data_IF_451431758402
#
_entry.id   IF_451431758402
#
_cell.length_a   1.000
_cell.length_b   1.000
_cell.length_c   1.000
_cell.angle_alpha   90.00
_cell.angle_beta   90.00
_cell.angle_gamma   90.00
#
_symmetry.space_group_name_H-M   'P 1'
#
loop_
_entity.id
_entity.type
_entity.pdbx_description
1 polymer ?
#
# COMPACT_ATOMS: atom_id res chain seq x y z
N UNK A 1 -20.47 -1.50 3.79
CA UNK A 1 -19.50 -2.70 5.04
C UNK A 1 -18.57 -2.44 5.44
N UNK A 2 -18.49 -2.43 7.22
CA UNK A 2 -17.11 -1.45 7.85
C UNK A 2 -15.99 -2.08 7.16
N UNK A 3 -14.53 -1.32 7.27
CA UNK A 3 -13.49 -1.25 7.16
C UNK A 3 -12.54 -2.80 8.15
N UNK A 4 -13.44 -2.58 9.57
CA UNK A 4 -13.10 -3.74 10.51
C UNK A 4 -13.39 -5.09 9.76
N UNK A 5 -14.64 -4.87 8.83
CA UNK A 5 -15.36 -6.29 8.66
C UNK A 5 -14.22 -6.84 7.28
N UNK A 6 -13.97 -6.21 6.84
CA UNK A 6 -12.98 -6.44 5.05
C UNK A 6 -11.46 -7.22 5.60
N UNK A 7 -10.92 -5.98 6.59
CA UNK A 7 -9.44 -6.60 7.22
C UNK A 7 -9.48 -8.04 7.86
N UNK A 8 -10.63 -8.09 8.80
CA UNK A 8 -10.95 -9.21 9.54
C UNK A 8 -11.54 -10.13 8.67
N UNK A 9 -12.04 -10.49 7.01
CA UNK A 9 -11.95 -11.92 6.48
C UNK A 9 -11.27 -11.98 6.12
N UNK A 10 -9.76 -11.16 5.59
CA UNK A 10 -8.52 -10.97 4.87
C UNK A 10 -7.48 -12.13 5.52
N UNK A 11 -7.73 -11.14 7.15
CA UNK A 11 -6.70 -11.77 8.10
C UNK A 11 -7.45 -13.34 8.15
N UNK A 12 -8.33 -13.27 8.81
CA UNK A 12 -9.18 -14.98 8.64
C UNK A 12 -8.96 -15.93 7.77
N UNK A 13 -8.81 -15.42 6.55
CA UNK A 13 -7.96 -16.84 5.07
C UNK A 13 -6.99 -16.66 5.07
N UNK A 14 -6.22 -15.39 5.88
CA UNK A 14 -4.79 -15.57 6.12
C UNK A 14 -4.25 -17.14 6.99
N UNK A 15 -5.24 -16.78 8.43
CA UNK A 15 -4.93 -17.75 9.51
C UNK A 15 -5.42 -18.99 8.82
N UNK A 16 -6.32 -19.41 8.12
CA UNK A 16 -6.89 -20.50 7.49
C UNK A 16 -5.77 -21.55 6.65
N UNK A 17 -5.20 -20.59 5.46
CA UNK A 17 -3.68 -20.85 4.81
C UNK A 17 -3.00 -20.79 5.37
N UNK A 18 -2.15 -20.22 6.56
CA UNK A 18 -0.86 -20.64 7.49
C UNK A 18 -1.09 -21.71 8.39
N UNK A 19 -2.40 -22.26 8.68
CA UNK A 19 -2.38 -23.35 9.31
C UNK A 19 -2.60 -22.98 10.72
N UNK A 20 -2.45 -21.55 11.21
CA UNK A 20 -2.41 -21.35 12.98
C UNK A 20 -3.50 -21.20 13.41
N UNK A 21 -3.17 -21.13 14.72
CA UNK A 21 -4.56 -20.92 15.78
C UNK A 21 -4.69 -19.46 16.29
N UNK A 22 -5.42 -19.12 16.68
CA UNK A 22 -5.78 -17.71 17.08
C UNK A 22 -6.53 -18.06 18.35
N UNK A 23 -6.17 -17.73 19.70
CA UNK A 23 -7.18 -18.26 20.64
C UNK A 23 -8.38 -17.78 20.56
N UNK A 24 -9.69 -18.28 20.97
CA UNK A 24 -10.46 -17.52 20.87
C UNK A 24 -11.38 -16.59 21.88
N UNK A 25 -10.35 -16.47 22.95
CA UNK A 25 -10.25 -15.46 23.93
C UNK A 25 -9.92 -14.22 23.45
N UNK A 26 -9.18 -14.17 22.16
CA UNK A 26 -8.90 -12.59 21.29
C UNK A 26 -9.89 -12.34 20.87
N UNK A 27 -10.89 -12.76 20.36
CA UNK A 27 -12.33 -12.05 19.62
C UNK A 27 -12.69 -10.99 20.44
N UNK A 28 -12.21 -10.22 21.35
CA UNK A 28 -12.73 -9.59 22.11
C UNK A 28 -11.54 -8.51 21.40
N UNK A 29 -11.26 -7.19 22.38
CA UNK A 29 -10.47 -5.89 22.36
C UNK A 29 -9.35 -6.32 22.35
N UNK A 30 -8.73 -6.38 20.71
CA UNK A 30 -7.20 -7.01 20.61
C UNK A 30 -6.98 -8.15 20.09
N UNK A 31 -8.68 -9.29 19.30
CA UNK A 31 -7.89 -9.87 18.55
C UNK A 31 -6.99 -9.77 16.70
N UNK A 32 -7.51 -8.80 16.60
CA UNK A 32 -6.23 -8.23 15.30
C UNK A 32 -4.88 -7.97 15.73
N UNK A 33 -4.71 -7.34 16.78
CA UNK A 33 -3.52 -7.16 17.23
C UNK A 33 -2.63 -8.73 17.42
N UNK A 34 -3.36 -9.51 17.98
CA UNK A 34 -2.40 -10.99 18.02
C UNK A 34 -3.02 -12.14 16.92
N UNK A 35 -3.68 -11.78 16.16
CA UNK A 35 -3.89 -12.03 14.84
C UNK A 35 -2.99 -11.90 13.81
N UNK A 36 -2.71 -10.42 13.88
CA UNK A 36 -1.68 -9.82 12.85
C UNK A 36 0.05 -10.55 13.30
N UNK A 37 0.04 -10.68 14.21
CA UNK A 37 1.33 -10.45 15.04
C UNK A 37 1.20 -12.40 14.57
N UNK A 38 0.39 -13.00 15.53
CA UNK A 38 0.91 -14.43 15.00
C UNK A 38 1.06 -14.82 12.90
N UNK A 39 0.25 -13.68 12.33
CA UNK A 39 0.49 -14.26 11.06
C UNK A 39 1.89 -13.72 10.31
N UNK A 40 2.53 -12.39 11.15
CA UNK A 40 3.87 -12.17 11.25
C UNK A 40 4.80 -12.95 11.54
N UNK A 41 4.36 -13.95 12.55
CA UNK A 41 5.19 -14.81 13.35
C UNK A 41 5.30 -16.21 12.16
N UNK A 42 4.19 -16.38 11.60
CA UNK A 42 3.85 -17.66 10.57
C UNK A 42 5.17 -17.16 9.15
N UNK A 43 4.69 -16.00 8.38
CA UNK A 43 5.84 -15.78 7.25
C UNK A 43 7.30 -15.75 7.94
N UNK A 44 7.23 -15.32 8.98
CA UNK A 44 8.50 -15.36 9.34
C UNK A 44 9.39 -16.94 9.21
N UNK A 45 8.63 -17.67 9.69
CA UNK A 45 9.46 -19.21 9.74
C UNK A 45 8.60 -20.10 8.22
N UNK A 46 7.88 -19.24 7.60
CA UNK A 46 7.72 -19.78 6.32
C UNK A 46 8.81 -19.70 5.23
N UNK A 47 9.63 -20.77 5.48
CA UNK A 47 11.17 -20.87 4.96
C UNK A 47 10.70 -21.38 2.86
N UNK A 48 9.33 -21.73 2.81
CA UNK A 48 8.84 -21.99 1.46
C UNK A 48 8.27 -20.64 0.61
N UNK A 49 7.97 -20.92 -0.87
CA UNK A 49 7.01 -20.23 -1.66
C UNK A 49 5.82 -19.78 -1.18
N UNK A 50 5.30 -18.98 -1.31
CA UNK A 50 3.86 -18.61 -1.08
C UNK A 50 3.19 -19.49 -2.60
N UNK A 51 2.19 -19.78 -2.17
CA UNK A 51 1.22 -20.54 -3.61
C UNK A 51 0.03 -19.24 -3.40
N UNK A 52 -0.05 -19.46 -4.73
CA UNK A 52 -1.24 -18.06 -5.58
C UNK A 52 -1.99 -18.13 -4.80
N UNK A 53 -2.87 -19.12 -4.16
CA UNK A 53 -4.00 -18.31 -3.14
C UNK A 53 -3.65 -17.39 -1.74
N UNK A 54 -2.66 -17.10 -1.72
CA UNK A 54 -2.07 -16.01 -0.50
C UNK A 54 -2.11 -14.50 -1.14
N UNK A 55 -2.06 -14.48 -2.22
CA UNK A 55 -1.88 -13.13 -2.80
C UNK A 55 -3.28 -12.16 -2.49
N UNK A 56 -4.20 -12.69 -3.02
CA UNK A 56 -5.17 -11.59 -2.93
C UNK A 56 -5.53 -11.24 -1.27
N UNK A 57 -5.54 -12.19 -0.20
CA UNK A 57 -5.84 -12.37 1.34
C UNK A 57 -4.66 -11.34 1.61
N UNK A 58 -3.29 -11.28 1.45
CA UNK A 58 -2.40 -10.44 1.76
C UNK A 58 -2.56 -8.73 0.96
N UNK A 59 -3.12 -8.95 -0.15
CA UNK A 59 -3.09 -7.77 -0.79
C UNK A 59 -4.32 -7.10 -0.20
N UNK A 60 -5.58 -7.79 0.37
CA UNK A 60 -6.93 -7.31 1.06
C UNK A 60 -6.61 -6.67 2.34
N UNK A 61 -5.66 -7.63 3.06
CA UNK A 61 -5.08 -7.40 4.83
C UNK A 61 -4.64 -6.10 4.37
N UNK A 62 -3.56 -5.83 3.82
CA UNK A 62 -2.89 -4.76 3.44
C UNK A 62 -3.55 -3.24 3.05
N UNK A 63 -4.28 -3.16 2.56
CA UNK A 63 -5.30 -2.40 1.86
C UNK A 63 -5.85 -2.01 2.65
N UNK A 64 -7.04 -2.96 3.29
CA UNK A 64 -8.29 -2.64 4.43
C UNK A 64 -7.73 -2.72 6.16
N UNK A 65 -5.97 -2.80 6.19
CA UNK A 65 -5.45 -2.48 7.64
C UNK A 65 -5.50 -1.12 7.62
N UNK A 66 -6.23 -0.46 9.12
CA UNK A 66 -6.58 0.97 8.95
C UNK A 66 -5.29 1.51 9.54
N UNK A 67 -4.69 0.71 10.02
CA UNK A 67 -3.11 1.39 10.92
C UNK A 67 -2.05 1.53 9.88
N UNK A 68 -1.57 2.61 9.46
CA UNK A 68 -0.32 2.57 8.36
C UNK A 68 1.05 1.71 8.65
N UNK A 69 1.04 1.59 9.47
CA UNK A 69 2.09 0.95 10.22
C UNK A 69 2.30 -0.48 9.92
N UNK A 70 1.24 -1.28 10.14
CA UNK A 70 0.81 -2.65 10.36
C UNK A 70 0.74 -2.80 8.89
N UNK A 71 0.16 -2.27 7.70
CA UNK A 71 -0.11 -2.30 6.14
C UNK A 71 1.18 -3.24 6.17
N UNK A 72 2.38 -2.91 5.73
CA UNK A 72 3.78 -2.94 6.09
C UNK A 72 3.80 -5.00 6.36
N UNK A 73 3.51 -5.04 6.90
CA UNK A 73 3.20 -6.87 7.42
C UNK A 73 2.39 -7.63 6.69
N UNK A 74 1.78 -7.02 5.56
CA UNK A 74 1.02 -7.77 4.75
C UNK A 74 1.97 -7.44 2.99
N UNK A 75 2.27 -6.17 3.06
CA UNK A 75 3.17 -5.80 1.41
C UNK A 75 4.19 -6.57 1.53
N UNK A 76 5.21 -6.53 2.68
CA UNK A 76 6.44 -7.39 2.49
C UNK A 76 6.43 -9.11 2.11
N UNK A 77 5.47 -9.85 3.34
CA UNK A 77 5.53 -11.01 2.43
C UNK A 77 4.83 -11.04 0.81
N UNK A 78 3.73 -10.37 0.84
CA UNK A 78 3.30 -10.48 -0.99
C UNK A 78 4.54 -10.12 -1.52
N UNK A 79 5.36 -8.76 -1.46
CA UNK A 79 6.52 -8.55 -2.31
C UNK A 79 7.56 -9.60 -2.52
N UNK A 80 8.29 -10.43 -1.10
CA UNK A 80 8.62 -11.37 -0.69
C UNK A 80 8.18 -12.81 -1.92
N UNK A 81 6.90 -12.80 -1.92
CA UNK A 81 6.38 -14.30 -2.63
C UNK A 81 5.94 -14.13 -3.80
N UNK A 82 5.53 -12.71 -4.12
CA UNK A 82 5.26 -12.04 -5.47
C UNK A 82 5.41 -11.40 -6.15
N UNK A 83 6.98 -10.96 -5.82
CA UNK A 83 7.42 -9.76 -6.67
C UNK A 83 7.00 -8.55 -6.38
N UNK A 84 7.60 -7.30 -6.67
CA UNK A 84 7.61 -5.82 -6.46
C UNK A 84 6.67 -5.47 -7.25
N UNK A 85 6.60 -5.95 -8.33
CA UNK A 85 6.08 -5.33 -9.86
C UNK A 85 4.35 -5.83 -9.53
N UNK A 86 4.51 -7.45 -9.06
CA UNK A 86 2.94 -7.74 -9.42
C UNK A 86 1.84 -6.87 -8.49
N UNK A 87 2.83 -7.06 -6.70
CA UNK A 87 2.20 -6.21 -6.16
C UNK A 87 1.44 -4.31 -5.89
N UNK A 88 2.65 -4.07 -6.83
CA UNK A 88 2.27 -2.76 -7.59
C UNK A 88 1.10 -2.45 -8.51
N UNK A 89 1.09 -3.35 -9.93
CA UNK A 89 0.33 -3.35 -10.31
C UNK A 89 -1.03 -3.63 -9.49
N UNK A 90 -0.96 -4.29 -8.78
CA UNK A 90 -2.45 -4.54 -8.28
C UNK A 90 -2.87 -3.43 -7.56
N UNK A 91 -1.95 -3.10 -6.75
CA UNK A 91 -2.62 -1.64 -5.99
C UNK A 91 -2.86 -0.45 -6.89
N UNK A 92 -2.45 -0.21 -7.82
CA UNK A 92 -2.65 0.71 -9.13
C UNK A 92 -3.89 0.72 -9.89
N UNK A 93 -4.49 -0.96 -9.68
CA UNK A 93 -5.65 -1.03 -10.09
C UNK A 93 -6.95 -0.62 -9.30
N UNK A 94 -6.45 -0.54 -7.47
CA UNK A 94 -7.71 -0.52 -7.07
C UNK A 94 -7.17 1.32 -6.79
N UNK A 95 -5.47 2.04 -7.35
CA UNK A 95 -6.25 3.41 -6.91
C UNK A 95 -7.16 3.67 -7.83
N UNK A 96 -7.01 3.05 -9.47
CA UNK A 96 -7.91 3.42 -10.44
C UNK A 96 -9.57 3.09 -10.67
N UNK A 97 -9.53 1.94 -9.88
CA UNK A 97 -10.88 1.59 -9.83
C UNK A 97 -12.02 1.17 -8.43
N UNK A 98 -11.15 0.63 -7.61
CA UNK A 98 -11.76 0.78 -6.40
C UNK A 98 -12.77 1.78 -5.66
N UNK A 99 -13.35 1.01 -4.75
CA UNK A 99 -13.99 2.37 -3.74
C UNK A 99 -13.19 3.34 -2.94
N UNK A 100 -13.42 4.48 -2.53
CA UNK A 100 -12.35 5.21 -1.62
C UNK A 100 -11.68 5.05 -0.49
N UNK A 101 -12.56 3.58 0.19
CA UNK A 101 -12.05 2.76 1.21
C UNK A 101 -10.17 2.00 0.67
N UNK A 102 -10.85 1.18 -0.68
CA UNK A 102 -9.58 0.97 -1.11
C UNK A 102 -8.18 2.08 -2.02
N UNK A 103 -9.26 2.48 -2.57
CA UNK A 103 -8.01 3.64 -3.05
C UNK A 103 -7.14 4.22 -1.96
N UNK A 104 -7.48 4.71 -0.74
CA UNK A 104 -6.91 5.01 0.26
C UNK A 104 -5.89 3.57 0.92
N UNK A 105 -6.80 2.67 0.79
CA UNK A 105 -5.64 1.63 1.27
C UNK A 105 -4.30 0.91 0.46
N UNK A 106 -4.61 1.44 -0.79
CA UNK A 106 -4.41 1.26 -1.68
C UNK A 106 -2.45 1.94 -1.68
N UNK A 107 -2.90 3.44 -1.52
CA UNK A 107 -1.96 4.47 -1.43
C UNK A 107 -1.29 4.41 -0.01
N UNK A 108 -1.92 3.89 1.15
CA UNK A 108 -0.75 3.31 2.13
C UNK A 108 -0.27 1.93 1.81
N UNK A 109 -0.75 1.41 1.48
CA UNK A 109 0.58 -0.15 0.69
C UNK A 109 1.45 0.07 0.27
N UNK A 110 0.99 1.08 -1.13
CA UNK A 110 1.99 1.58 -2.15
C UNK A 110 3.14 2.38 -1.17
N UNK A 111 2.94 2.82 -0.59
CA UNK A 111 4.25 3.75 0.12
C UNK A 111 5.17 2.69 0.82
N UNK A 112 4.98 1.59 1.26
CA UNK A 112 5.67 0.25 1.69
C UNK A 112 5.81 -0.25 0.88
N UNK A 113 5.33 -0.41 0.05
CA UNK A 113 6.04 -1.13 -1.42
C UNK A 113 7.10 -0.28 -1.92
N UNK A 114 7.29 0.72 -1.62
CA UNK A 114 8.88 1.80 -1.81
C UNK A 114 9.71 0.93 -1.51
N UNK A 115 9.90 0.75 0.22
CA UNK A 115 11.03 0.56 0.95
C UNK A 115 11.49 -0.33 0.62
N UNK A 116 12.73 -0.49 1.17
CA UNK A 116 13.85 -1.60 1.26
C UNK A 116 13.38 -2.46 2.33
N UNK A 117 12.57 -4.14 1.79
CA UNK A 117 12.55 -5.70 2.83
C UNK A 117 13.44 -5.48 3.79
N UNK A 118 12.77 -5.69 5.02
CA UNK A 118 13.65 -5.86 6.40
C UNK A 118 13.65 -7.38 6.26
N UNK A 119 13.09 -8.41 5.60
CA UNK A 119 13.17 -9.95 5.16
C UNK A 119 13.69 -10.12 4.04
N UNK A 120 14.67 -9.60 3.11
CA UNK A 120 15.21 -10.21 2.01
C UNK A 120 15.32 -11.32 1.85
N UNK A 121 15.99 -11.78 2.88
CA UNK A 121 16.09 -13.58 3.22
C UNK A 121 15.15 -14.34 2.77
N UNK A 122 13.91 -13.98 2.47
CA UNK A 122 12.86 -15.31 2.65
C UNK A 122 12.33 -15.12 0.74
N UNK A 123 13.51 -14.07 0.25
CA UNK A 123 13.44 -14.36 -1.74
C UNK A 123 13.90 -15.71 -1.68
N UNK A 124 13.59 -16.50 -2.98
CA UNK A 124 14.65 -17.56 -3.55
C UNK A 124 14.75 -16.28 -4.34
N UNK A 125 16.65 -16.33 -4.49
CA UNK A 125 17.33 -15.57 -5.42
C UNK A 125 18.62 -14.89 -4.45
N UNK A 126 19.56 -14.48 -5.36
CA UNK A 126 20.60 -13.79 -4.89
C UNK A 126 20.18 -12.02 -4.76
N UNK A 127 20.37 -11.75 -3.65
CA UNK A 127 20.12 -10.22 -3.08
C UNK A 127 20.25 -8.95 -4.27
N UNK A 128 21.64 -9.05 -4.43
CA UNK A 128 21.96 -8.31 -5.59
C UNK A 128 21.53 -8.15 -6.73
N UNK A 129 21.60 -9.16 -7.28
CA UNK A 129 21.11 -9.15 -8.91
C UNK A 129 19.77 -9.02 -8.92
N UNK A 130 18.84 -9.63 -7.56
CA UNK A 130 17.67 -8.84 -7.66
C UNK A 130 17.11 -7.85 -7.33
N UNK A 131 17.70 -7.23 -6.97
CA UNK A 131 17.32 -5.42 -6.43
C UNK A 131 17.74 -4.50 -7.52
N UNK A 132 18.73 -5.12 -8.89
CA UNK A 132 18.62 -4.19 -9.91
C UNK A 132 17.88 -4.24 -10.72
N UNK A 133 17.14 -5.53 -11.16
CA UNK A 133 16.39 -5.74 -12.66
C UNK A 133 15.06 -5.27 -11.46
N UNK A 134 14.79 -5.27 -10.21
CA UNK A 134 13.21 -5.07 -10.03
C UNK A 134 13.34 -3.15 -9.47
N UNK A 135 14.27 -2.55 -9.79
CA UNK A 135 14.03 -1.21 -9.92
C UNK A 135 13.84 -0.73 -10.94
N UNK A 136 14.57 -1.30 -12.58
CA UNK A 136 13.92 -0.99 -13.43
C UNK A 136 12.34 -1.81 -13.98
N UNK A 137 11.96 -3.12 -13.93
CA UNK A 137 11.01 -3.10 -13.83
C UNK A 137 9.51 -2.78 -13.12
N UNK A 138 9.69 -1.96 -12.12
CA UNK A 138 9.08 -0.70 -11.81
C UNK A 138 9.06 0.51 -12.08
N UNK A 139 9.86 0.77 -12.83
CA UNK A 139 9.75 2.56 -12.85
C UNK A 139 8.41 2.90 -13.83
N UNK A 140 7.94 1.92 -14.84
CA UNK A 140 6.97 2.13 -15.73
C UNK A 140 5.79 2.31 -14.60
N UNK A 141 5.60 1.53 -13.49
CA UNK A 141 4.28 1.45 -12.89
C UNK A 141 4.58 2.52 -11.81
N UNK A 142 5.66 2.87 -11.54
CA UNK A 142 5.46 4.16 -10.90
C UNK A 142 5.34 5.57 -11.34
N UNK A 143 5.52 5.21 -12.50
CA UNK A 143 5.64 6.30 -13.14
C UNK A 143 3.46 6.71 -13.57
N UNK A 144 3.17 5.23 -14.07
CA UNK A 144 2.11 5.17 -14.24
C UNK A 144 1.17 5.63 -12.38
N UNK A 145 1.55 5.07 -11.64
CA UNK A 145 1.33 5.30 -10.25
C UNK A 145 1.10 6.67 -9.71
N UNK A 146 2.19 7.53 -10.41
CA UNK A 146 2.50 9.08 -10.39
C UNK A 146 1.14 9.94 -11.02
N UNK A 147 0.91 9.33 -12.07
CA UNK A 147 -0.21 9.80 -12.87
C UNK A 147 -1.25 9.67 -12.48
N UNK A 148 -1.60 8.27 -12.03
CA UNK A 148 -3.21 8.07 -11.48
C UNK A 148 -3.14 8.75 -9.83
N UNK A 149 -2.21 8.41 -8.98
CA UNK A 149 -2.64 9.09 -8.21
C UNK A 149 -2.64 11.05 -7.94
N UNK A 150 -2.13 11.59 -8.86
CA UNK A 150 -2.48 13.24 -9.24
C UNK A 150 -3.94 13.26 -9.68
N UNK A 151 -4.46 12.32 -10.26
CA UNK A 151 -5.52 12.61 -11.00
C UNK A 151 -6.70 12.15 -10.30
N UNK A 152 -6.26 11.09 -9.40
CA UNK A 152 -7.30 10.55 -8.20
C UNK A 152 -7.27 12.29 -7.10
N UNK A 153 -6.42 12.53 -6.96
CA UNK A 153 -5.97 13.66 -5.63
C UNK A 153 -7.04 14.91 -6.06
N UNK A 154 -6.96 14.99 -7.90
CA UNK A 154 -7.46 16.43 -8.26
C UNK A 154 -9.24 16.10 -8.35
N UNK A 155 -9.55 15.04 -8.82
CA UNK A 155 -10.68 14.81 -8.94
C UNK A 155 -11.70 14.09 -8.33
N UNK A 156 -10.99 13.26 -6.66
CA UNK A 156 -11.43 12.14 -5.70
C UNK A 156 -12.05 13.61 -4.49
N UNK A 157 -13.06 13.54 -4.40
CA UNK A 157 -12.86 14.65 -2.67
C UNK A 157 -12.96 14.03 -1.53
N UNK A 158 -13.25 12.75 -1.40
CA UNK A 158 -12.76 11.98 -0.15
C UNK A 158 -11.42 12.46 0.62
N UNK A 159 -11.83 13.01 1.64
CA UNK A 159 -10.80 13.57 2.56
C UNK A 159 -9.83 12.23 3.00
N UNK A 160 -10.42 10.85 3.45
CA UNK A 160 -9.64 9.93 3.59
C UNK A 160 -8.57 9.22 2.27
N UNK A 161 -9.27 9.31 0.97
CA UNK A 161 -8.22 9.30 -0.41
C UNK A 161 -7.07 10.39 -0.55
N UNK A 162 -7.39 11.82 -0.55
CA UNK A 162 -6.68 13.07 -0.64
C UNK A 162 -5.62 12.32 1.09
N UNK A 163 -5.62 12.36 1.61
CA UNK A 163 -5.03 12.44 2.85
C UNK A 163 -3.78 11.09 3.06
N UNK A 164 -4.40 10.01 2.32
CA UNK A 164 -3.77 9.02 1.88
C UNK A 164 -2.87 8.69 0.34
N UNK A 165 -3.09 9.71 -0.39
CA UNK A 165 -2.24 9.91 -1.14
C UNK A 165 -1.51 10.99 -1.51
N UNK A 166 -1.80 12.49 -0.83
CA UNK A 166 -0.50 13.13 -0.89
C UNK A 166 0.47 12.90 -0.08
N UNK A 167 0.60 12.34 1.00
CA UNK A 167 2.31 11.86 1.91
C UNK A 167 3.34 11.22 0.38
N UNK A 168 2.91 10.78 -0.98
CA UNK A 168 3.62 10.00 -1.52
C UNK A 168 3.51 10.79 -2.76
N UNK A 169 2.84 12.02 -2.95
CA UNK A 169 2.62 12.27 -4.11
C UNK A 169 3.72 13.58 -4.37
N UNK A 170 4.54 13.85 -5.60
CA UNK A 170 5.09 14.95 -6.30
C UNK A 170 4.32 15.91 -6.36
N UNK A 171 4.07 17.07 -6.27
CA UNK A 171 3.97 18.33 -6.32
C UNK A 171 4.52 19.45 -7.23
N UNK A 172 5.92 19.08 -7.50
CA UNK A 172 7.06 19.54 -8.62
C UNK A 172 6.72 19.10 -9.74
N UNK A 173 6.17 19.69 -10.61
CA UNK A 173 5.96 19.75 -12.34
C UNK A 173 7.22 19.11 -12.85
N UNK A 174 7.99 19.13 -12.29
CA UNK A 174 9.67 18.21 -12.82
C UNK A 174 9.48 16.98 -12.80
N UNK A 175 9.19 16.65 -11.91
CA UNK A 175 8.63 15.14 -12.01
C UNK A 175 7.32 14.65 -12.76
N UNK A 176 6.99 15.22 -13.33
CA UNK A 176 6.10 14.96 -14.41
C UNK A 176 6.16 14.92 -16.05
N UNK A 177 5.93 14.35 -16.56
CA UNK A 177 5.68 15.02 -18.54
C UNK A 177 5.07 16.40 -18.17
N UNK A 178 5.39 17.38 -19.55
CA UNK A 178 4.91 18.87 -19.86
C UNK A 178 3.01 18.35 -19.79
N UNK A 179 2.98 17.77 -20.38
CA UNK A 179 1.53 17.61 -20.16
C UNK A 179 0.24 17.58 -19.12
N UNK A 180 1.27 16.83 -17.84
CA UNK A 180 0.47 16.95 -16.42
C UNK A 180 1.29 18.09 -15.45
N UNK A 181 1.64 19.58 -16.07
CA UNK A 181 1.92 20.40 -15.17
C UNK A 181 0.93 21.17 -14.52
N UNK A 182 -0.40 21.58 -15.65
CA UNK A 182 -1.51 22.24 -15.21
C UNK A 182 -2.06 21.41 -14.08
N UNK A 183 -2.02 19.59 -14.07
CA UNK A 183 -2.58 18.99 -13.27
C UNK A 183 -2.03 18.88 -12.32
N UNK A 184 -0.72 19.26 -12.19
CA UNK A 184 0.34 19.74 -11.03
C UNK A 184 0.08 20.85 -9.84
N UNK A 185 -0.36 21.77 -10.62
CA UNK A 185 -0.57 23.62 -10.51
C UNK A 185 -1.87 23.27 -9.56
N UNK A 186 -2.77 22.60 -10.51
CA UNK A 186 -4.07 22.23 -9.70
C UNK A 186 -4.26 21.41 -8.47
N UNK A 187 -3.31 20.74 -8.46
CA UNK A 187 -3.04 19.68 -7.22
C UNK A 187 -2.85 20.92 -6.21
N UNK A 188 -2.05 21.58 -6.20
CA UNK A 188 -1.50 22.46 -5.55
C UNK A 188 -2.42 23.48 -5.05
N UNK A 189 -2.94 23.66 -6.23
CA UNK A 189 -3.96 25.10 -5.52
C UNK A 189 -5.09 24.48 -4.34
N UNK A 190 -5.78 23.04 -5.26
CA UNK A 190 -6.47 22.51 -4.10
C UNK A 190 -6.10 22.07 -2.95
N UNK A 191 -4.84 21.59 -2.42
CA UNK A 191 -3.97 21.52 -1.40
C UNK A 191 -4.14 22.77 -0.44
N UNK A 192 -3.47 23.58 -1.21
CA UNK A 192 -3.59 24.98 -0.39
C UNK A 192 -4.79 25.50 -0.07
N UNK A 193 -5.74 25.36 -0.55
CA UNK A 193 -7.07 25.82 -0.04
C UNK A 193 -8.18 24.87 0.56
N UNK A 194 -7.49 23.73 1.23
CA UNK A 194 -8.03 22.40 1.28
C UNK A 194 -8.53 22.87 2.62
N UNK A 195 -9.84 22.56 3.24
CA UNK A 195 -10.71 22.82 4.33
C UNK A 195 -9.79 22.43 5.61
N UNK A 196 -9.06 20.80 5.04
CA UNK A 196 -8.42 20.26 6.34
C UNK A 196 -6.78 20.76 6.18
N UNK A 197 -6.89 21.15 7.75
CA UNK A 197 -5.22 21.36 8.11
C UNK A 197 -4.29 20.62 8.16
N UNK A 198 -4.42 19.54 8.01
CA UNK A 198 -3.39 18.22 7.40
C UNK A 198 -3.09 18.33 5.86
N UNK A 199 -3.64 18.58 5.16
CA UNK A 199 -3.56 18.47 3.73
C UNK A 199 -3.00 20.12 3.26
N UNK A 200 -3.54 21.01 4.34
CA UNK A 200 -2.59 22.28 4.18
C UNK A 200 -1.29 22.21 4.40
N UNK A 201 -0.57 21.95 5.47
CA UNK A 201 0.30 22.08 5.83
C UNK A 201 0.63 20.97 4.97
N UNK A 202 1.19 20.12 5.11
CA UNK A 202 1.63 18.55 4.06
C UNK A 202 1.88 19.26 2.77
N UNK A 203 1.08 19.92 1.83
CA UNK A 203 1.38 20.68 0.59
C UNK A 203 2.80 21.73 0.64
N UNK A 204 3.37 22.01 1.15
CA UNK A 204 4.36 22.94 1.50
C UNK A 204 5.11 22.13 2.05
N UNK A 205 5.31 21.06 2.45
CA UNK A 205 6.45 20.17 2.52
C UNK A 205 6.77 19.49 1.14
N UNK A 206 5.54 18.98 0.45
CA UNK A 206 5.68 18.71 -0.94
C UNK A 206 5.93 19.27 -2.19
N UNK A 207 5.83 20.28 -2.08
CA UNK A 207 6.40 21.46 -3.01
C UNK A 207 7.84 21.99 -3.27
N UNK A 208 8.41 21.39 -2.41
CA UNK A 208 9.80 21.48 -2.15
C UNK A 208 10.80 20.37 -2.09
N UNK A 209 9.88 19.41 -2.53
CA UNK A 209 10.73 17.99 -2.80
C UNK A 209 10.99 17.79 -4.40
#
# INVERSE_FOLDING_TARGET
MSVRRHVRRHMRELIRLLDIEVPPRSETVGWRSVARNEIRKAFIRHAGGLSEGYFAPLIGAAVYEPDPSHSRWFVEPAINAFGRRRVRVELLGLLRTGTDLERAGAARAWFWSGLPLRQPHLRAGTPAEAMGAEADEAADVAAAWGEAALREFVGNEDLGVRCSILPGLRLNPASYPPVLHELVDTAVAIARSHPDEYIRHRVEIQVHQ
#
